data_IF_981612391464
#
_entry.id   IF_981612391464
#
_cell.length_a   1.000
_cell.length_b   1.000
_cell.length_c   1.000
_cell.angle_alpha   90.00
_cell.angle_beta   90.00
_cell.angle_gamma   90.00
#
_symmetry.space_group_name_H-M   'P 1'
#
loop_
_entity.id
_entity.type
_entity.pdbx_description
1 polymer ?
#
# COMPACT_ATOMS: atom_id res chain seq x y z
N UNK A 1 64.25 -43.53 -34.94
CA UNK A 1 63.08 -42.73 -36.16
C UNK A 1 61.78 -43.27 -36.00
N UNK A 2 60.84 -42.72 -34.88
CA UNK A 2 59.85 -43.55 -34.01
C UNK A 2 58.84 -42.42 -33.64
N UNK A 3 59.16 -40.95 -33.41
CA UNK A 3 58.43 -40.00 -32.56
C UNK A 3 57.82 -38.88 -33.02
N UNK A 4 57.43 -38.86 -34.89
CA UNK A 4 57.06 -37.72 -35.31
C UNK A 4 55.79 -38.28 -35.57
N UNK A 5 55.28 -39.77 -35.77
CA UNK A 5 53.92 -40.19 -36.51
C UNK A 5 52.54 -40.04 -35.07
N UNK A 6 52.92 -40.17 -33.85
CA UNK A 6 52.13 -41.03 -32.63
C UNK A 6 51.61 -39.31 -32.56
N UNK A 7 52.26 -38.14 -32.70
CA UNK A 7 51.49 -36.59 -32.22
C UNK A 7 50.96 -36.77 -33.33
N UNK A 8 51.11 -36.42 -34.45
CA UNK A 8 50.38 -36.47 -35.76
C UNK A 8 49.02 -36.77 -35.98
N UNK A 9 48.88 -38.09 -35.25
CA UNK A 9 47.35 -38.60 -35.32
C UNK A 9 46.49 -38.36 -33.99
N UNK A 10 47.14 -38.18 -33.05
CA UNK A 10 46.20 -37.54 -32.01
C UNK A 10 45.76 -36.02 -32.16
N UNK A 11 46.68 -35.32 -32.85
CA UNK A 11 45.94 -33.78 -32.90
C UNK A 11 45.04 -34.23 -34.45
N UNK A 12 45.12 -35.00 -35.42
CA UNK A 12 44.09 -35.47 -36.20
C UNK A 12 42.80 -36.10 -35.85
N UNK A 13 42.84 -36.94 -34.83
CA UNK A 13 41.73 -37.08 -34.15
C UNK A 13 41.13 -36.41 -33.20
N UNK A 14 41.94 -35.50 -32.20
CA UNK A 14 41.02 -34.62 -31.51
C UNK A 14 40.37 -33.45 -32.35
N UNK A 15 41.33 -32.95 -33.51
CA UNK A 15 40.69 -32.21 -34.90
C UNK A 15 39.32 -32.55 -35.47
N UNK A 16 39.14 -33.81 -35.66
CA UNK A 16 38.22 -34.64 -36.33
C UNK A 16 37.01 -34.83 -35.40
N UNK A 17 37.09 -35.08 -34.44
CA UNK A 17 35.84 -34.95 -32.83
C UNK A 17 35.52 -33.66 -32.52
N UNK A 18 36.12 -32.09 -32.70
CA UNK A 18 35.46 -30.95 -32.27
C UNK A 18 34.71 -30.42 -33.03
N UNK A 19 34.97 -30.76 -34.51
CA UNK A 19 34.42 -30.33 -36.12
C UNK A 19 32.68 -30.49 -35.70
N UNK A 20 31.97 -31.78 -35.56
CA UNK A 20 30.69 -31.96 -35.90
C UNK A 20 30.31 -31.24 -34.28
N UNK A 21 30.72 -30.97 -33.16
CA UNK A 21 30.31 -30.37 -31.95
C UNK A 21 29.84 -28.73 -32.59
N UNK A 22 31.45 -28.22 -32.70
CA UNK A 22 31.05 -26.53 -33.35
C UNK A 22 29.95 -26.91 -34.71
N UNK A 23 29.77 -27.62 -35.62
CA UNK A 23 28.83 -27.19 -36.49
C UNK A 23 27.16 -27.28 -35.72
N UNK A 24 26.79 -28.16 -34.77
CA UNK A 24 25.75 -28.39 -33.90
C UNK A 24 24.85 -26.89 -33.50
N UNK A 25 26.24 -25.96 -33.03
CA UNK A 25 25.76 -24.73 -32.02
C UNK A 25 25.72 -23.47 -33.46
N UNK A 26 26.01 -23.64 -34.67
CA UNK A 26 25.35 -22.63 -35.35
C UNK A 26 24.08 -22.23 -35.70
N UNK A 27 23.12 -23.01 -35.51
CA UNK A 27 21.76 -22.74 -36.04
C UNK A 27 21.07 -22.01 -35.74
N UNK A 28 21.67 -21.63 -34.18
CA UNK A 28 20.84 -20.87 -33.34
C UNK A 28 20.85 -19.09 -33.33
N UNK A 29 22.11 -18.70 -34.18
CA UNK A 29 22.54 -17.80 -34.65
C UNK A 29 21.48 -17.06 -35.56
N UNK A 30 20.80 -17.87 -36.11
CA UNK A 30 19.95 -17.52 -36.77
C UNK A 30 18.13 -16.98 -36.38
N UNK A 31 17.94 -17.49 -35.26
CA UNK A 31 16.58 -16.99 -34.98
C UNK A 31 16.98 -15.62 -33.97
N UNK A 32 18.36 -15.14 -34.10
CA UNK A 32 18.30 -13.52 -33.81
C UNK A 32 19.24 -12.88 -34.37
N UNK A 33 18.32 -12.62 -35.69
CA UNK A 33 19.09 -12.00 -36.89
C UNK A 33 19.15 -10.80 -36.41
N UNK A 34 20.00 -9.84 -35.89
CA UNK A 34 20.49 -8.31 -36.03
C UNK A 34 19.96 -7.55 -37.26
N UNK A 35 19.35 -7.89 -37.96
CA UNK A 35 17.97 -7.13 -39.27
C UNK A 35 18.02 -5.68 -39.08
N UNK A 36 18.57 -4.82 -39.18
CA UNK A 36 18.42 -3.18 -38.96
C UNK A 36 17.39 -2.99 -39.92
N UNK A 37 16.46 -3.84 -41.02
CA UNK A 37 15.73 -3.51 -41.76
C UNK A 37 14.44 -4.81 -41.04
N UNK A 38 13.79 -4.64 -39.65
CA UNK A 38 12.40 -4.93 -39.25
C UNK A 38 11.32 -4.44 -39.83
N UNK A 39 10.45 -4.91 -40.95
CA UNK A 39 9.18 -4.29 -41.05
C UNK A 39 8.63 -3.29 -40.04
N UNK A 40 8.00 -1.69 -40.20
CA UNK A 40 7.39 -1.11 -39.38
C UNK A 40 6.20 -1.72 -38.87
N UNK A 41 6.15 -1.70 -37.68
CA UNK A 41 5.02 -1.78 -36.30
C UNK A 41 3.89 -1.19 -36.69
N UNK A 42 3.97 -0.56 -37.26
CA UNK A 42 3.00 0.82 -38.03
C UNK A 42 2.03 -0.09 -39.12
N UNK A 43 0.63 0.38 -38.55
CA UNK A 43 -0.18 -0.52 -38.77
C UNK A 43 -0.18 0.04 -40.35
N UNK A 44 -0.50 -1.64 -41.18
CA UNK A 44 -0.15 -0.97 -42.62
C UNK A 44 -1.44 -1.18 -43.38
N UNK A 45 -1.70 0.14 -44.49
CA UNK A 45 -3.32 0.36 -45.20
C UNK A 45 -4.12 -0.88 -45.44
N UNK A 46 -3.52 -1.90 -45.79
CA UNK A 46 -4.22 -2.88 -46.44
C UNK A 46 -4.80 -3.45 -44.68
N UNK A 47 -4.57 -3.19 -43.50
CA UNK A 47 -5.08 -3.58 -42.32
C UNK A 47 -5.44 -2.46 -41.30
N UNK A 48 -5.86 -1.65 -42.52
CA UNK A 48 -7.01 0.08 -42.05
C UNK A 48 -8.05 -0.38 -42.07
N UNK A 49 -8.79 -1.33 -41.37
CA UNK A 49 -10.51 -1.12 -41.50
C UNK A 49 -11.13 0.11 -40.81
N UNK A 50 -11.14 0.95 -41.36
CA UNK A 50 -11.94 2.17 -41.77
C UNK A 50 -13.82 1.67 -40.85
N UNK A 51 -13.98 1.51 -39.47
CA UNK A 51 -14.87 1.59 -39.38
C UNK A 51 -15.58 2.75 -39.03
N UNK A 52 -16.67 3.44 -39.93
CA UNK A 52 -17.63 4.68 -39.15
C UNK A 52 -18.22 4.19 -38.14
N UNK A 53 -17.89 4.20 -37.10
CA UNK A 53 -19.25 3.86 -35.90
C UNK A 53 -19.79 5.12 -36.32
N UNK A 54 -21.15 5.24 -36.57
CA UNK A 54 -21.96 6.82 -36.28
C UNK A 54 -22.43 6.12 -35.15
N UNK A 55 -21.88 6.36 -33.78
CA UNK A 55 -22.72 6.51 -32.85
C UNK A 55 -23.48 7.98 -32.65
N UNK A 56 -24.68 7.72 -32.19
CA UNK A 56 -25.31 8.97 -32.03
C UNK A 56 -25.12 9.79 -31.11
N UNK A 57 -24.63 11.25 -31.47
CA UNK A 57 -24.22 12.04 -30.32
C UNK A 57 -25.05 12.19 -29.21
N UNK A 58 -24.97 11.42 -28.18
CA UNK A 58 -25.81 12.02 -27.12
C UNK A 58 -24.58 12.87 -26.53
N UNK A 59 -24.72 13.45 -26.24
CA UNK A 59 -24.16 14.73 -25.23
C UNK A 59 -23.52 13.88 -24.06
N UNK A 60 -22.52 13.73 -23.56
CA UNK A 60 -22.46 12.52 -22.14
C UNK A 60 -23.23 13.55 -21.39
N UNK A 61 -24.87 13.03 -20.44
CA UNK A 61 -25.31 13.94 -19.67
C UNK A 61 -24.10 13.55 -18.58
N UNK A 62 -23.44 14.37 -17.98
CA UNK A 62 -22.88 14.25 -16.57
C UNK A 62 -23.96 13.43 -15.42
N UNK A 63 -23.50 12.16 -15.35
CA UNK A 63 -24.36 11.69 -14.39
C UNK A 63 -23.75 11.95 -13.26
N UNK A 64 -25.03 12.67 -12.83
CA UNK A 64 -24.81 13.47 -11.28
C UNK A 64 -24.56 12.20 -10.16
N UNK A 65 -23.43 12.46 -9.15
CA UNK A 65 -22.56 11.04 -8.20
C UNK A 65 -24.05 10.61 -7.86
N UNK A 66 -24.12 9.37 -8.21
CA UNK A 66 -25.53 8.90 -7.37
C UNK A 66 -25.15 9.00 -5.45
N UNK A 67 -26.22 9.74 -5.17
CA UNK A 67 -26.30 9.56 -3.28
C UNK A 67 -25.61 8.35 -2.60
N UNK A 68 -24.89 8.51 -1.77
CA UNK A 68 -24.48 7.27 -1.26
C UNK A 68 -26.04 6.43 -1.24
N UNK A 69 -26.55 5.16 -0.45
CA UNK A 69 -27.25 4.23 -0.23
C UNK A 69 -27.59 4.42 1.18
N UNK A 70 -29.00 4.35 1.40
CA UNK A 70 -29.44 4.41 3.14
C UNK A 70 -28.55 3.70 3.69
N UNK A 71 -27.92 2.29 3.69
CA UNK A 71 -27.53 1.60 4.38
C UNK A 71 -25.63 1.85 5.02
N UNK A 72 -25.19 2.67 3.52
CA UNK A 72 -24.03 3.02 3.54
C UNK A 72 -24.19 4.59 4.60
N UNK A 73 -25.24 5.19 4.34
CA UNK A 73 -25.40 6.37 5.73
C UNK A 73 -25.31 6.29 6.69
N UNK A 74 -25.94 4.99 7.53
CA UNK A 74 -26.33 4.63 8.76
C UNK A 74 -24.65 3.96 8.99
N UNK A 75 -24.10 3.26 8.14
CA UNK A 75 -22.98 2.62 8.55
C UNK A 75 -21.82 3.46 8.86
N UNK A 76 -21.71 4.59 8.26
CA UNK A 76 -20.93 5.65 8.43
C UNK A 76 -21.59 7.01 9.31
N UNK A 77 -22.52 7.14 10.10
CA UNK A 77 -22.96 7.69 11.02
C UNK A 77 -22.55 6.73 12.42
N UNK A 78 -23.21 5.63 12.53
CA UNK A 78 -22.05 4.75 13.60
C UNK A 78 -20.73 5.15 13.67
N UNK A 79 -20.22 4.33 12.69
CA UNK A 79 -18.67 3.98 12.82
C UNK A 79 -18.27 5.82 13.42
N UNK A 80 -19.11 6.90 12.73
CA UNK A 80 -18.61 8.14 13.16
C UNK A 80 -18.84 8.29 15.06
N UNK A 81 -20.24 8.43 15.03
CA UNK A 81 -20.58 7.86 16.25
C UNK A 81 -19.55 7.29 17.55
N UNK A 82 -19.33 6.22 17.32
CA UNK A 82 -18.28 5.29 17.93
C UNK A 82 -17.04 5.92 18.17
N UNK A 83 -16.29 6.35 16.94
CA UNK A 83 -15.21 7.14 16.96
C UNK A 83 -15.30 8.42 17.61
N UNK A 84 -16.21 8.76 17.35
CA UNK A 84 -16.73 10.66 18.18
C UNK A 84 -16.59 10.04 20.27
N UNK A 85 -17.31 8.97 20.19
CA UNK A 85 -17.75 8.75 21.96
C UNK A 85 -16.01 8.44 22.26
N UNK A 86 -15.57 7.86 22.17
CA UNK A 86 -14.08 6.92 21.94
C UNK A 86 -13.36 7.93 22.21
N UNK A 87 -13.25 9.30 21.25
CA UNK A 87 -12.46 10.47 21.44
C UNK A 87 -12.87 11.63 22.46
N UNK A 88 -14.16 11.66 22.88
CA UNK A 88 -14.55 12.44 23.93
C UNK A 88 -14.51 12.02 24.93
N UNK A 89 -14.64 10.41 25.44
CA UNK A 89 -14.20 9.97 26.34
C UNK A 89 -12.30 10.14 26.66
N UNK A 90 -11.40 10.00 25.44
CA UNK A 90 -10.26 10.27 25.56
C UNK A 90 -10.03 11.72 26.26
N UNK A 91 -10.79 12.64 25.79
CA UNK A 91 -10.60 14.03 26.10
C UNK A 91 -11.16 14.66 27.47
N UNK A 92 -11.97 13.81 27.70
CA UNK A 92 -12.62 13.69 29.53
C UNK A 92 -11.42 13.25 30.51
N UNK A 93 -11.20 11.91 29.92
CA UNK A 93 -9.13 11.28 30.55
C UNK A 93 -8.27 11.85 30.84
N UNK A 94 -8.01 12.87 29.57
CA UNK A 94 -7.04 13.87 29.34
C UNK A 94 -6.37 14.29 30.49
N UNK A 95 -7.07 15.14 31.29
CA UNK A 95 -6.66 16.43 32.55
C UNK A 95 -6.62 15.61 33.52
N UNK A 96 -6.96 14.56 33.92
CA UNK A 96 -6.82 13.74 35.04
C UNK A 96 -5.22 13.01 34.83
N UNK A 97 -4.73 12.32 33.39
CA UNK A 97 -3.93 11.77 32.69
C UNK A 97 -2.95 12.77 33.38
N UNK A 98 -2.86 13.94 32.72
CA UNK A 98 -2.07 15.10 32.72
C UNK A 98 -1.73 15.57 34.17
N UNK A 99 -2.50 15.60 35.35
CA UNK A 99 -2.16 16.14 36.80
C UNK A 99 -1.58 14.85 37.15
N UNK A 100 -1.42 13.60 36.34
CA UNK A 100 -1.19 12.30 37.18
C UNK A 100 0.77 12.14 36.97
N UNK A 101 0.85 12.88 35.48
CA UNK A 101 2.52 12.69 34.89
C UNK A 101 2.97 13.99 35.59
N UNK A 102 2.39 14.95 35.49
CA UNK A 102 2.69 16.27 36.40
C UNK A 102 3.18 15.44 37.46
N UNK A 103 2.58 14.87 38.28
CA UNK A 103 3.17 14.82 39.75
C UNK A 103 4.50 13.37 40.06
N UNK A 104 4.26 12.83 38.91
CA UNK A 104 5.41 12.10 38.56
C UNK A 104 6.63 12.13 38.13
N UNK A 105 6.75 13.38 37.32
CA UNK A 105 8.29 14.16 37.29
C UNK A 105 9.23 14.55 38.26
N UNK A 106 9.98 13.70 37.45
CA UNK A 106 11.40 13.69 38.42
C UNK A 106 11.21 12.74 39.73
N UNK A 107 10.36 12.31 39.54
CA UNK A 107 9.95 10.82 40.95
C UNK A 107 11.13 9.55 39.88
N UNK A 108 11.68 8.83 40.93
CA UNK A 108 11.90 7.41 40.66
C UNK A 108 11.17 6.56 39.88
N UNK A 109 11.35 5.96 38.75
CA UNK A 109 11.08 4.87 37.93
C UNK A 109 10.30 3.56 38.81
N UNK A 110 10.85 3.41 39.68
CA UNK A 110 10.53 2.54 40.84
C UNK A 110 9.52 2.92 42.01
N UNK A 111 9.06 4.40 42.15
CA UNK A 111 8.33 5.05 42.34
C UNK A 111 6.41 4.63 42.48
N UNK A 112 5.49 4.81 43.22
CA UNK A 112 3.95 4.84 42.83
C UNK A 112 3.52 5.73 42.23
N UNK A 113 4.12 6.92 42.50
CA UNK A 113 3.87 8.09 41.29
C UNK A 113 3.97 7.92 39.89
N UNK A 114 5.13 7.09 39.41
CA UNK A 114 5.74 6.95 38.22
C UNK A 114 4.45 5.71 37.57
N UNK A 115 4.44 4.97 38.68
CA UNK A 115 3.51 3.63 38.26
C UNK A 115 2.10 4.20 38.07
N UNK A 116 1.58 5.24 38.61
CA UNK A 116 0.40 5.84 38.37
C UNK A 116 0.15 6.50 37.46
N UNK A 117 0.95 7.37 36.86
CA UNK A 117 1.13 7.73 36.09
C UNK A 117 0.84 6.85 34.35
N UNK A 118 1.98 5.79 34.62
CA UNK A 118 2.12 4.80 33.23
C UNK A 118 0.64 4.23 33.27
N UNK A 119 -0.46 4.05 34.50
CA UNK A 119 -1.73 2.96 34.55
C UNK A 119 -2.53 4.37 33.59
N UNK A 120 -2.31 5.84 33.98
CA UNK A 120 -3.32 6.89 33.31
C UNK A 120 -3.05 6.97 31.94
N UNK A 121 -1.59 6.94 31.61
CA UNK A 121 -1.36 6.69 29.97
C UNK A 121 -1.93 5.54 29.04
N UNK A 122 -1.58 4.54 29.95
CA UNK A 122 -2.68 3.53 29.63
C UNK A 122 -4.04 2.96 29.31
N UNK A 123 -4.71 4.29 30.10
CA UNK A 123 -6.15 4.34 30.16
C UNK A 123 -6.18 5.41 28.82
N UNK A 124 -5.43 6.44 28.80
CA UNK A 124 -5.47 7.23 27.65
C UNK A 124 -5.46 6.21 25.98
N UNK A 125 -4.52 5.20 26.29
CA UNK A 125 -3.97 4.57 25.30
C UNK A 125 -5.48 3.62 24.86
N UNK A 126 -5.92 3.17 26.19
CA UNK A 126 -7.02 2.68 25.79
C UNK A 126 -8.76 3.13 24.49
N UNK A 127 -8.49 4.48 25.18
CA UNK A 127 -9.47 5.24 24.59
C UNK A 127 -9.04 5.42 22.91
N UNK A 128 -7.25 6.00 22.76
CA UNK A 128 -7.17 6.41 21.31
C UNK A 128 -7.25 4.71 20.15
N UNK A 129 -7.42 3.82 20.98
CA UNK A 129 -7.27 2.74 20.66
C UNK A 129 -8.54 2.30 19.79
N UNK A 130 -9.44 2.41 20.96
CA UNK A 130 -10.92 2.35 20.16
C UNK A 130 -11.39 3.75 19.07
N UNK A 131 -10.82 4.93 19.09
CA UNK A 131 -10.79 5.92 17.72
C UNK A 131 -10.56 4.74 16.44
N UNK A 132 -9.31 4.42 16.69
CA UNK A 132 -8.41 3.55 16.00
C UNK A 132 -9.23 2.47 15.11
N UNK A 133 -10.06 1.61 16.38
CA UNK A 133 -11.08 0.39 15.74
C UNK A 133 -11.79 0.79 14.27
N UNK A 134 -12.35 2.53 14.60
CA UNK A 134 -13.59 2.83 13.85
C UNK A 134 -12.97 3.15 12.68
N UNK A 135 -11.29 3.80 12.37
CA UNK A 135 -10.79 4.11 11.07
C UNK A 135 -10.16 2.83 10.65
N UNK A 136 -10.24 1.98 11.22
CA UNK A 136 -9.48 0.89 10.45
C UNK A 136 -11.29 0.19 9.79
N UNK A 137 -12.30 0.18 10.39
CA UNK A 137 -13.47 -0.28 10.32
C UNK A 137 -13.48 0.31 8.36
N UNK A 138 -13.43 1.74 8.73
CA UNK A 138 -13.62 3.02 7.47
C UNK A 138 -12.90 2.68 6.32
N UNK A 139 -11.50 1.83 6.82
CA UNK A 139 -10.60 1.64 5.63
C UNK A 139 -11.34 0.08 5.18
N UNK A 140 -11.31 -0.33 5.52
CA UNK A 140 -11.93 -1.78 5.08
C UNK A 140 -13.05 -1.57 4.19
N UNK A 141 -14.50 -0.93 4.23
CA UNK A 141 -15.25 -0.22 3.70
C UNK A 141 -14.65 0.30 2.65
N UNK A 142 -13.75 1.50 2.69
CA UNK A 142 -12.92 2.19 1.48
C UNK A 142 -12.64 1.11 0.50
N UNK A 143 -12.05 0.52 0.99
CA UNK A 143 -11.51 -1.22 0.21
C UNK A 143 -12.25 -1.69 -0.61
N UNK A 144 -13.31 -2.14 0.28
CA UNK A 144 -14.23 -2.98 -0.41
C UNK A 144 -15.31 -2.33 -1.46
N UNK A 145 -15.48 -0.92 -1.12
CA UNK A 145 -16.03 -0.22 -2.52
C UNK A 145 -14.78 0.16 -3.65
N UNK A 146 -13.40 0.33 -3.37
CA UNK A 146 -12.86 0.26 -4.15
C UNK A 146 -12.80 -0.81 -5.48
N UNK A 147 -13.09 -1.76 -4.80
CA UNK A 147 -13.47 -3.40 -5.03
C UNK A 147 -14.30 -3.17 -6.11
N UNK A 148 -15.35 -2.54 -5.73
CA UNK A 148 -16.66 -3.08 -6.31
C UNK A 148 -16.73 -1.75 -7.25
N UNK A 149 -15.81 -0.93 -7.62
CA UNK A 149 -15.91 0.31 -8.50
C UNK A 149 -16.58 1.37 -8.45
N UNK A 150 -17.26 1.40 -6.66
CA UNK A 150 -18.14 2.46 -6.26
C UNK A 150 -17.66 3.57 -5.76
N UNK A 151 -18.85 4.30 -5.25
CA UNK A 151 -18.07 6.14 -4.95
C UNK A 151 -17.67 5.60 -3.42
N UNK A 152 -16.77 6.37 -3.31
CA UNK A 152 -15.91 6.36 -2.56
C UNK A 152 -15.81 7.68 -1.69
N UNK A 153 -16.45 8.55 -1.95
CA UNK A 153 -16.38 10.04 -1.16
C UNK A 153 -16.80 10.21 -0.08
N UNK A 154 -18.08 9.64 0.53
CA UNK A 154 -18.49 9.86 1.76
C UNK A 154 -17.41 9.34 2.89
N UNK A 155 -16.91 8.04 2.20
CA UNK A 155 -16.04 6.77 3.41
C UNK A 155 -14.68 7.94 3.88
N UNK A 156 -14.36 8.74 2.41
CA UNK A 156 -12.82 8.80 2.10
C UNK A 156 -13.22 10.23 3.37
N UNK A 157 -14.38 11.04 3.50
CA UNK A 157 -14.56 12.48 4.08
C UNK A 157 -14.82 11.56 5.66
N UNK A 158 -15.29 10.58 6.00
CA UNK A 158 -16.09 9.88 7.40
C UNK A 158 -14.53 9.84 7.65
N UNK A 159 -13.37 9.04 7.25
CA UNK A 159 -12.24 8.56 7.54
C UNK A 159 -11.27 10.00 7.98
N UNK A 160 -11.03 11.10 6.99
CA UNK A 160 -10.46 12.03 7.31
C UNK A 160 -11.10 12.78 8.49
N UNK A 161 -12.24 12.63 8.85
CA UNK A 161 -12.62 12.95 10.41
C UNK A 161 -12.01 12.31 11.51
N UNK A 162 -12.12 11.02 11.15
CA UNK A 162 -11.46 10.00 12.36
C UNK A 162 -9.69 10.31 12.26
N UNK A 163 -8.94 10.29 11.34
CA UNK A 163 -7.54 10.52 11.41
C UNK A 163 -7.70 11.96 12.38
N UNK A 164 -8.19 12.62 12.12
CA UNK A 164 -7.74 14.02 12.84
C UNK A 164 -7.93 14.01 14.76
N UNK A 165 -9.46 12.96 14.75
CA UNK A 165 -9.45 12.67 15.73
C UNK A 165 -8.47 11.78 16.71
N UNK A 166 -7.59 11.19 15.65
CA UNK A 166 -6.71 9.99 16.69
C UNK A 166 -4.99 11.13 16.50
N UNK A 167 -5.00 12.59 15.61
CA UNK A 167 -4.10 12.99 15.32
C UNK A 167 -4.21 13.76 16.76
N UNK A 168 -5.00 14.60 17.16
CA UNK A 168 -5.55 15.29 18.29
C UNK A 168 -4.69 14.25 19.37
N UNK A 169 -5.24 12.53 19.66
CA UNK A 169 -5.07 11.79 21.02
C UNK A 169 -3.33 12.02 20.85
N UNK A 170 -2.79 11.30 19.83
CA UNK A 170 -1.66 10.74 19.56
C UNK A 170 -0.59 12.23 19.70
N UNK A 171 -0.54 13.62 19.73
CA UNK A 171 -0.10 14.87 19.82
C UNK A 171 0.22 14.67 21.80
N UNK A 172 -1.69 14.64 22.22
CA UNK A 172 -1.79 14.53 23.66
C UNK A 172 -0.80 13.53 24.33
N UNK A 173 -0.44 12.58 23.65
CA UNK A 173 0.03 11.20 24.18
C UNK A 173 1.15 11.47 24.07
N UNK A 174 2.01 11.60 23.19
CA UNK A 174 3.54 12.10 22.28
C UNK A 174 3.73 13.22 23.60
N UNK A 175 3.00 13.68 23.58
CA UNK A 175 3.64 15.29 24.86
C UNK A 175 3.47 14.52 26.42
N UNK A 176 2.70 13.73 26.89
CA UNK A 176 2.64 13.61 28.06
C UNK A 176 3.45 12.43 28.46
N UNK A 177 3.95 11.76 27.29
CA UNK A 177 5.56 10.46 27.31
C UNK A 177 6.35 11.22 27.20
N UNK A 178 6.48 12.22 26.70
CA UNK A 178 7.78 13.29 26.83
C UNK A 178 8.05 13.74 27.83
N UNK A 179 7.06 14.21 28.80
CA UNK A 179 6.73 14.85 29.83
C UNK A 179 7.88 13.84 31.23
N UNK A 180 7.17 12.66 30.60
CA UNK A 180 7.60 11.20 32.19
C UNK A 180 9.35 10.67 31.51
N UNK A 181 9.15 11.09 30.63
CA UNK A 181 10.76 10.23 30.00
C UNK A 181 11.88 10.96 30.59
N UNK A 182 11.51 12.42 30.72
CA UNK A 182 12.40 13.62 31.41
C UNK A 182 12.55 13.56 33.23
#
# INVERSE_FOLDING_TARGET
MALRDKRDMERFDMLRKVTPLALCLFPLAACASASTEYPSLSVRDAERIEGQFNSPSTAPVAAQPALPSADLRDRLAQLKAEASTAHTAFLGAAPAATQKVDAARGTAIASDRWAIAQVALADLDSHRSKTAVALADLDILFTERAIALEQRGAVAETRETVTRMIAEEDAVLSRLRGELSQ
#
